data_IF_490916104949
#
_entry.id   IF_490916104949
#
_cell.length_a   1.000
_cell.length_b   1.000
_cell.length_c   1.000
_cell.angle_alpha   90.00
_cell.angle_beta   90.00
_cell.angle_gamma   90.00
#
_symmetry.space_group_name_H-M   'P 1'
#
loop_
_entity.id
_entity.type
_entity.pdbx_description
1 polymer ?
#
# COMPACT_ATOMS: atom_id res chain seq x y z
N UNK A 1 4.72 -9.93 21.78
CA UNK A 1 3.74 -9.34 21.28
C UNK A 1 3.71 -10.46 19.67
N UNK A 2 2.62 -10.91 19.70
CA UNK A 2 1.84 -12.29 18.97
C UNK A 2 2.11 -11.32 17.64
N UNK A 3 2.89 -11.70 16.79
CA UNK A 3 3.35 -10.84 15.11
C UNK A 3 3.03 -12.17 14.40
N UNK A 4 1.41 -12.32 13.96
CA UNK A 4 0.98 -12.94 13.00
C UNK A 4 1.30 -12.41 11.50
N UNK A 5 1.88 -14.15 11.01
CA UNK A 5 2.76 -14.47 9.92
C UNK A 5 2.82 -13.58 8.94
N UNK A 6 1.49 -12.51 8.83
CA UNK A 6 1.56 -11.63 7.44
C UNK A 6 0.41 -10.57 7.63
N UNK A 7 1.27 -9.44 8.08
CA UNK A 7 0.36 -8.12 7.97
C UNK A 7 0.44 -7.67 6.97
N UNK A 8 -0.56 -8.16 5.98
CA UNK A 8 -0.97 -7.77 4.76
C UNK A 8 -0.75 -6.27 4.72
N UNK A 9 -1.79 -5.61 5.50
CA UNK A 9 -2.17 -4.06 6.04
C UNK A 9 -1.40 -3.17 6.73
N UNK A 10 -1.28 -2.11 6.55
CA UNK A 10 -0.47 -1.04 7.45
C UNK A 10 -1.34 -0.57 8.66
N UNK A 11 -2.73 -1.36 8.90
CA UNK A 11 -3.10 -0.88 10.21
C UNK A 11 -3.75 -1.46 10.74
N UNK A 12 -4.09 -1.21 11.87
CA UNK A 12 -4.34 -2.20 13.16
C UNK A 12 -5.41 -1.58 14.59
N UNK A 13 -6.20 -2.66 14.75
CA UNK A 13 -7.23 -1.50 15.91
C UNK A 13 -6.39 -1.19 16.85
N UNK A 14 -6.51 -0.39 18.05
CA UNK A 14 -6.10 0.57 18.52
C UNK A 14 -5.92 -0.26 20.12
N UNK A 15 -4.67 -0.41 20.52
CA UNK A 15 -4.78 -1.53 21.70
C UNK A 15 -5.46 -1.06 23.22
N UNK A 16 -5.12 0.12 23.28
CA UNK A 16 -5.77 0.80 24.25
C UNK A 16 -7.33 1.14 24.14
N UNK A 17 -7.75 1.79 22.92
CA UNK A 17 -9.05 2.93 22.51
C UNK A 17 -9.72 2.05 21.67
N UNK A 18 -10.54 1.23 21.62
CA UNK A 18 -11.63 0.62 21.00
C UNK A 18 -12.13 1.25 19.48
N UNK A 19 -12.60 2.80 19.66
CA UNK A 19 -13.17 3.47 19.54
C UNK A 19 -12.34 3.98 17.92
N UNK A 20 -11.03 3.55 18.12
CA UNK A 20 -9.51 4.11 17.28
C UNK A 20 -9.24 3.23 16.17
N UNK A 21 -8.30 3.12 15.26
CA UNK A 21 -7.83 2.48 14.25
C UNK A 21 -6.29 2.96 14.06
N UNK A 22 -5.64 2.27 14.41
CA UNK A 22 -4.30 2.62 14.01
C UNK A 22 -3.38 2.41 12.67
N UNK A 23 -3.22 3.49 11.83
CA UNK A 23 -2.49 2.98 10.22
C UNK A 23 -1.26 3.43 10.85
N UNK A 24 0.01 2.25 10.07
CA UNK A 24 1.53 2.93 10.07
C UNK A 24 2.34 2.90 9.16
N UNK A 25 2.86 3.71 9.39
CA UNK A 25 4.01 4.06 7.91
C UNK A 25 5.91 4.26 8.30
N UNK A 26 5.99 3.52 7.34
CA UNK A 26 7.91 3.14 7.28
C UNK A 26 8.48 4.46 6.68
N UNK A 27 7.61 5.25 5.46
CA UNK A 27 8.40 6.00 5.08
C UNK A 27 8.02 7.59 4.98
N UNK A 28 9.02 8.46 5.24
CA UNK A 28 8.41 9.69 5.70
C UNK A 28 7.56 10.54 4.53
N UNK A 29 7.95 10.08 3.15
CA UNK A 29 7.32 10.42 2.73
C UNK A 29 5.27 9.96 2.37
N UNK A 30 5.43 9.11 2.41
CA UNK A 30 3.88 8.29 2.68
C UNK A 30 3.24 9.01 4.27
N UNK A 31 4.26 9.19 5.18
CA UNK A 31 3.35 9.67 6.23
C UNK A 31 3.22 11.70 6.25
N UNK A 32 3.90 11.78 5.21
CA UNK A 32 3.48 13.30 4.92
C UNK A 32 2.59 13.93 3.91
N UNK A 33 2.55 12.80 2.81
CA UNK A 33 1.13 12.84 1.70
C UNK A 33 -0.07 12.22 2.84
N UNK A 34 -0.18 10.96 3.28
CA UNK A 34 -1.11 10.77 4.48
C UNK A 34 -1.66 11.88 5.43
N UNK A 35 -0.63 12.42 5.60
CA UNK A 35 -1.28 13.81 6.80
C UNK A 35 -1.82 14.65 6.17
N UNK A 36 -1.07 15.22 5.09
CA UNK A 36 -2.14 16.66 3.81
C UNK A 36 -3.41 15.70 3.83
N UNK A 37 -3.74 14.72 3.33
CA UNK A 37 -4.84 14.21 2.91
C UNK A 37 -5.56 14.32 3.76
N UNK A 38 -5.31 13.65 4.90
CA UNK A 38 -6.31 14.23 6.27
C UNK A 38 -6.84 15.38 6.45
N UNK A 39 -6.02 16.46 6.55
CA UNK A 39 -5.71 17.89 6.97
C UNK A 39 -7.18 18.23 5.57
N UNK A 40 -6.64 18.08 4.43
CA UNK A 40 -7.58 18.16 3.22
C UNK A 40 -8.89 17.77 3.28
N UNK A 41 -9.00 16.53 3.67
CA UNK A 41 -10.54 16.02 4.21
C UNK A 41 -11.35 16.36 5.63
N UNK A 42 -9.98 17.21 6.32
CA UNK A 42 -11.04 17.79 7.25
C UNK A 42 -10.94 16.65 8.40
N UNK A 43 -10.41 15.14 8.93
CA UNK A 43 -10.48 14.36 9.65
C UNK A 43 -8.90 14.46 10.54
N UNK A 44 -10.43 14.27 11.95
CA UNK A 44 -9.52 14.30 12.55
C UNK A 44 -8.31 13.47 13.27
N UNK A 45 -7.25 13.19 13.35
CA UNK A 45 -6.34 12.40 13.41
C UNK A 45 -5.30 12.54 15.25
N UNK A 46 -4.90 11.45 15.48
CA UNK A 46 -3.69 11.19 16.61
C UNK A 46 -2.65 11.19 15.96
N UNK A 47 -1.36 11.96 16.00
CA UNK A 47 -0.14 11.40 14.96
C UNK A 47 0.81 11.00 16.35
N UNK A 48 1.50 10.09 16.54
CA UNK A 48 2.75 9.50 16.59
C UNK A 48 4.06 9.23 15.97
N UNK A 49 5.09 9.56 17.02
CA UNK A 49 6.35 8.45 16.29
C UNK A 49 7.06 7.53 17.61
N UNK A 50 7.02 6.79 17.04
CA UNK A 50 7.76 4.96 17.66
C UNK A 50 8.47 5.04 16.93
N UNK A 51 10.14 5.64 17.79
CA UNK A 51 11.21 5.34 17.21
C UNK A 51 12.13 4.36 18.30
N UNK A 52 11.70 3.10 17.63
CA UNK A 52 11.89 1.63 18.25
C UNK A 52 13.89 1.67 17.79
N UNK A 53 14.59 0.69 17.96
CA UNK A 53 16.25 0.61 17.91
C UNK A 53 16.43 1.13 16.72
N UNK A 54 15.75 0.55 15.92
CA UNK A 54 16.12 0.01 14.14
C UNK A 54 15.42 0.59 12.73
N UNK A 55 14.62 1.27 13.62
CA UNK A 55 13.66 2.02 12.49
C UNK A 55 11.91 2.58 12.98
N UNK A 56 12.14 4.25 12.52
CA UNK A 56 11.36 5.03 13.01
C UNK A 56 10.05 4.78 12.10
N UNK A 57 8.79 4.41 12.80
CA UNK A 57 7.66 3.99 12.59
C UNK A 57 6.49 5.43 13.03
N UNK A 58 5.87 6.13 11.71
CA UNK A 58 5.02 6.83 11.69
C UNK A 58 2.94 6.09 11.92
N UNK A 59 2.59 6.98 13.28
CA UNK A 59 1.43 6.28 13.87
C UNK A 59 0.61 7.18 13.67
N UNK A 60 -0.57 7.08 13.00
CA UNK A 60 -2.05 7.73 12.83
C UNK A 60 -3.06 6.96 13.32
N UNK A 61 -3.73 7.56 14.96
CA UNK A 61 -4.87 7.41 15.44
C UNK A 61 -6.03 8.16 14.40
N UNK A 62 -6.44 7.30 14.38
CA UNK A 62 -7.96 7.64 13.57
C UNK A 62 -9.38 7.02 14.26
N UNK A 63 -10.32 8.06 14.24
CA UNK A 63 -12.03 7.54 14.71
C UNK A 63 -12.32 6.55 13.66
N UNK A 64 -13.00 5.23 14.59
CA UNK A 64 -13.60 4.54 13.81
C UNK A 64 -14.84 5.06 12.57
N UNK A 65 -15.12 5.73 12.59
CA UNK A 65 -16.61 6.47 12.37
C UNK A 65 -15.69 6.68 10.98
N UNK A 66 -14.58 7.44 10.84
CA UNK A 66 -14.21 7.81 9.38
C UNK A 66 -13.02 6.78 8.74
N UNK A 67 -13.49 5.68 9.20
CA UNK A 67 -12.44 4.31 8.88
C UNK A 67 -12.76 4.18 7.35
N UNK A 68 -13.67 4.26 6.78
CA UNK A 68 -13.93 3.74 5.33
C UNK A 68 -13.42 5.10 4.22
N UNK A 69 -13.23 5.90 4.53
CA UNK A 69 -13.00 7.58 3.70
C UNK A 69 -11.19 7.62 4.09
N UNK A 70 -10.87 6.87 5.52
CA UNK A 70 -9.24 7.09 5.75
C UNK A 70 -8.83 5.56 5.02
N UNK A 71 -9.46 4.69 4.51
CA UNK A 71 -8.86 3.51 4.27
C UNK A 71 -9.12 4.02 2.79
N UNK A 72 -9.71 4.52 2.12
CA UNK A 72 -9.38 4.93 0.60
C UNK A 72 -8.51 6.03 0.66
N UNK A 73 -8.15 6.60 1.61
CA UNK A 73 -7.08 8.04 1.36
C UNK A 73 -5.52 7.17 1.54
N UNK A 74 -5.57 6.38 2.36
CA UNK A 74 -4.72 5.04 2.81
C UNK A 74 -4.32 4.68 1.51
N UNK A 75 -5.16 3.51 1.04
CA UNK A 75 -4.73 2.86 -0.21
C UNK A 75 -4.41 4.07 -1.03
N UNK A 76 -4.92 5.20 -1.42
CA UNK A 76 -4.39 6.46 -2.50
C UNK A 76 -2.49 6.49 -2.36
N UNK A 77 -2.55 6.54 -0.89
CA UNK A 77 -0.96 7.19 -0.34
C UNK A 77 -0.11 6.04 -0.69
N UNK A 78 -0.53 4.56 -0.63
CA UNK A 78 0.08 3.29 -0.86
C UNK A 78 0.65 2.91 -2.16
N UNK A 79 -0.66 3.43 -2.53
CA UNK A 79 -0.68 3.14 -4.37
C UNK A 79 0.17 4.05 -4.76
N UNK A 80 0.14 5.93 -4.61
CA UNK A 80 0.97 6.70 -5.72
C UNK A 80 2.68 6.36 -4.86
N UNK A 81 2.72 5.68 -4.01
CA UNK A 81 4.52 5.28 -3.69
C UNK A 81 4.85 3.99 -3.63
N UNK A 82 3.93 3.31 -4.83
CA UNK A 82 4.30 1.36 -4.81
C UNK A 82 5.33 1.67 -5.63
N UNK A 83 6.38 1.19 -5.64
CA UNK A 83 7.54 0.23 -6.32
C UNK A 83 6.42 -0.21 -7.49
N UNK A 84 7.08 -0.43 -8.75
CA UNK A 84 6.84 -0.94 -9.75
C UNK A 84 6.60 -2.48 -9.79
N UNK A 85 6.30 -3.35 -10.30
CA UNK A 85 6.29 -4.96 -9.82
C UNK A 85 7.97 -5.16 -10.18
N UNK A 86 8.31 -4.58 -11.77
CA UNK A 86 10.09 -4.58 -11.92
C UNK A 86 10.30 -3.57 -11.83
N UNK A 87 11.25 -2.91 -11.51
CA UNK A 87 11.85 -1.84 -11.75
C UNK A 87 12.25 -1.17 -12.81
N UNK A 88 13.26 -2.44 -13.64
CA UNK A 88 13.82 -2.34 -14.75
C UNK A 88 13.15 -2.01 -16.20
N UNK A 89 13.07 -0.91 -16.87
CA UNK A 89 12.33 -0.90 -17.77
C UNK A 89 11.84 -1.50 -18.82
N UNK A 90 13.87 -2.07 -19.05
CA UNK A 90 14.14 -3.33 -20.43
C UNK A 90 13.41 -4.82 -19.57
N UNK A 91 13.57 -5.21 -18.22
CA UNK A 91 12.88 -6.52 -18.18
C UNK A 91 11.52 -6.39 -18.18
N UNK A 92 10.85 -4.86 -17.94
CA UNK A 92 9.35 -4.57 -18.05
C UNK A 92 9.16 -5.01 -19.58
N UNK A 93 9.86 -4.66 -20.21
CA UNK A 93 9.31 -5.08 -21.97
C UNK A 93 9.57 -6.40 -22.05
N UNK A 94 10.46 -6.82 -21.73
CA UNK A 94 10.71 -8.18 -22.02
C UNK A 94 9.57 -9.45 -21.63
N UNK A 95 8.93 -9.42 -20.13
CA UNK A 95 8.40 -9.78 -19.92
C UNK A 95 6.70 -9.66 -20.85
N UNK A 96 6.66 -8.35 -21.12
CA UNK A 96 5.25 -7.60 -21.94
C UNK A 96 5.29 -8.79 -23.29
N UNK A 97 7.25 -8.68 -23.83
CA UNK A 97 7.11 -9.04 -25.63
C UNK A 97 6.89 -10.59 -25.75
N UNK A 98 7.61 -11.31 -24.13
CA UNK A 98 7.45 -12.62 -23.88
C UNK A 98 5.83 -13.16 -23.75
N UNK A 99 4.97 -12.32 -23.46
CA UNK A 99 3.90 -12.65 -23.43
C UNK A 99 2.88 -12.51 -24.71
N UNK A 100 3.21 -11.44 -25.51
CA UNK A 100 2.54 -11.28 -26.59
C UNK A 100 3.60 -12.45 -27.37
N UNK A 101 4.67 -12.78 -27.71
CA UNK A 101 5.26 -14.12 -28.73
C UNK A 101 4.73 -15.17 -28.39
N UNK A 102 4.13 -15.77 -26.99
CA UNK A 102 3.47 -16.92 -26.60
C UNK A 102 1.84 -16.67 -27.08
N UNK A 103 0.98 -15.58 -27.13
CA UNK A 103 -0.22 -15.21 -27.69
C UNK A 103 0.22 -15.65 -29.19
N UNK A 104 1.03 -15.13 -30.04
CA UNK A 104 1.49 -15.41 -31.51
C UNK A 104 1.36 -16.92 -32.11
N UNK A 105 2.20 -17.16 -31.04
CA UNK A 105 2.41 -18.83 -31.12
C UNK A 105 1.34 -19.57 -31.25
N UNK A 106 0.54 -19.34 -30.16
CA UNK A 106 -0.70 -19.82 -29.87
C UNK A 106 -1.81 -19.60 -30.90
N UNK A 107 -2.04 -18.63 -31.08
CA UNK A 107 -2.63 -18.10 -32.66
C UNK A 107 -2.05 -18.99 -34.02
N UNK A 108 -0.80 -18.61 -34.09
CA UNK A 108 -0.29 -19.64 -35.08
C UNK A 108 -0.34 -20.98 -35.62
N UNK A 109 -0.37 -21.63 -34.16
CA UNK A 109 -0.43 -23.16 -33.69
C UNK A 109 -1.73 -23.59 -33.91
N UNK A 110 -2.86 -22.95 -33.60
CA UNK A 110 -3.94 -22.74 -33.86
C UNK A 110 -4.48 -23.34 -34.98
N UNK A 111 -3.91 -22.39 -36.31
CA UNK A 111 -4.47 -22.37 -37.40
C UNK A 111 -3.70 -23.39 -38.08
N UNK A 112 -2.22 -23.79 -37.89
CA UNK A 112 -1.56 -24.79 -38.79
C UNK A 112 -2.24 -26.31 -37.90
N UNK A 113 -2.64 -26.35 -37.18
CA UNK A 113 -2.84 -27.64 -36.61
C UNK A 113 -4.68 -27.52 -36.69
N UNK A 114 -5.35 -26.86 -37.57
CA UNK A 114 -6.61 -27.18 -38.05
C UNK A 114 -6.67 -27.60 -39.65
#
# INVERSE_FOLDING_TARGET
>A
MDEGLLKLTNHKDHPTNKAYKVFFFYKEEQSVYFKEMLEKNSIFYEFGIDENNQRKVFLFGIRKSDNAQVLEINYTTLGKFRDPFIRQKWAQYTVILSGIIIIIFSVFSYFKNQ
#
